data_IF_561545145815
#
_entry.id   IF_561545145815
#
_cell.length_a   1.000
_cell.length_b   1.000
_cell.length_c   1.000
_cell.angle_alpha   90.00
_cell.angle_beta   90.00
_cell.angle_gamma   90.00
#
_symmetry.space_group_name_H-M   'P 1'
#
loop_
_entity.id
_entity.type
_entity.pdbx_description
1 polymer ?
#
# COMPACT_ATOMS: atom_id res chain seq x y z
N UNK A 1 21.08 -3.44 -27.43
CA UNK A 1 20.92 -3.83 -26.23
C UNK A 1 20.00 -3.98 -25.57
N UNK A 2 19.24 -4.79 -25.46
CA UNK A 2 18.25 -5.97 -24.97
C UNK A 2 17.66 -5.52 -23.52
N UNK A 3 16.82 -4.51 -23.66
CA UNK A 3 15.74 -4.77 -22.39
C UNK A 3 14.55 -5.64 -22.78
N UNK A 4 14.32 -6.59 -21.98
CA UNK A 4 13.00 -7.50 -21.50
C UNK A 4 12.71 -6.75 -20.96
N UNK A 5 10.83 -6.53 -20.71
CA UNK A 5 10.27 -5.72 -19.95
C UNK A 5 9.18 -6.62 -19.72
N UNK A 6 8.62 -7.60 -18.94
CA UNK A 6 7.65 -8.33 -18.47
C UNK A 6 6.72 -7.45 -17.67
N UNK A 7 5.51 -7.67 -18.81
CA UNK A 7 3.78 -7.42 -18.12
C UNK A 7 3.46 -8.35 -17.66
N UNK A 8 2.45 -8.09 -16.32
CA UNK A 8 1.55 -9.60 -15.52
C UNK A 8 0.76 -9.80 -16.72
N UNK A 9 0.97 -9.89 -17.70
CA UNK A 9 -0.29 -10.45 -18.52
C UNK A 9 0.17 -11.50 -19.66
N UNK A 10 1.68 -11.94 -19.72
CA UNK A 10 2.02 -12.91 -20.61
C UNK A 10 2.22 -12.90 -22.16
N UNK A 11 1.41 -11.80 -22.71
CA UNK A 11 1.47 -12.11 -24.06
C UNK A 11 2.76 -11.07 -25.07
N UNK A 12 3.44 -11.48 -25.76
CA UNK A 12 3.96 -10.85 -26.49
C UNK A 12 3.07 -10.40 -28.32
N UNK A 13 2.49 -9.60 -28.01
CA UNK A 13 2.37 -8.71 -29.43
C UNK A 13 3.05 -8.04 -30.19
N UNK A 14 3.29 -8.99 -31.42
CA UNK A 14 3.85 -7.56 -32.72
C UNK A 14 3.31 -7.14 -33.46
N UNK A 15 3.76 -5.30 -33.32
CA UNK A 15 2.88 -4.47 -34.02
C UNK A 15 3.85 -3.84 -35.16
N UNK A 16 4.19 -4.66 -36.20
CA UNK A 16 4.83 -3.87 -37.15
C UNK A 16 4.50 -2.42 -37.69
N UNK A 17 4.95 -1.86 -37.39
CA UNK A 17 4.62 0.20 -38.31
C UNK A 17 5.61 0.20 -39.39
N UNK A 18 4.47 0.39 -40.34
CA UNK A 18 5.04 1.01 -41.61
C UNK A 18 4.90 2.44 -41.55
N UNK A 19 5.20 3.40 -41.34
CA UNK A 19 5.29 4.88 -41.30
C UNK A 19 6.76 5.62 -40.00
N UNK A 20 7.68 5.78 -40.82
CA UNK A 20 8.74 6.32 -39.89
C UNK A 20 8.41 7.96 -39.59
N UNK A 21 7.74 7.89 -39.09
CA UNK A 21 7.43 9.56 -37.70
C UNK A 21 7.07 9.30 -36.53
N UNK A 22 8.14 9.23 -35.18
CA UNK A 22 8.47 8.61 -34.45
C UNK A 22 6.96 8.85 -33.70
N UNK A 23 6.12 7.97 -33.10
CA UNK A 23 5.11 7.94 -31.79
C UNK A 23 6.34 8.29 -30.50
N UNK A 24 6.04 9.58 -30.01
CA UNK A 24 6.07 10.38 -28.89
C UNK A 24 5.48 9.22 -27.94
N UNK A 25 6.22 8.31 -26.87
CA UNK A 25 5.56 7.81 -25.85
C UNK A 25 5.30 8.90 -24.55
N UNK A 26 4.51 9.12 -24.55
CA UNK A 26 4.23 10.45 -22.89
C UNK A 26 4.36 9.01 -21.99
N UNK A 27 5.77 9.22 -21.63
CA UNK A 27 6.60 8.22 -20.31
C UNK A 27 6.68 9.58 -19.30
N UNK A 28 5.81 10.18 -19.50
CA UNK A 28 6.08 11.91 -18.49
C UNK A 28 5.14 12.35 -18.23
N UNK A 29 3.40 11.81 -17.56
CA UNK A 29 2.53 12.05 -16.61
C UNK A 29 3.50 11.64 -15.15
N UNK A 30 3.82 12.82 -14.72
CA UNK A 30 4.38 12.71 -12.98
C UNK A 30 3.53 11.83 -12.40
N UNK A 31 3.87 10.86 -11.89
CA UNK A 31 3.23 10.33 -11.04
C UNK A 31 2.46 10.54 -9.74
N UNK A 32 0.94 10.57 -10.23
CA UNK A 32 0.24 11.58 -8.70
C UNK A 32 0.69 10.66 -7.59
N UNK A 33 1.30 11.86 -6.76
CA UNK A 33 1.22 11.16 -5.46
C UNK A 33 0.09 10.80 -4.51
N UNK A 34 0.65 9.43 -3.94
CA UNK A 34 -0.38 9.04 -3.06
C UNK A 34 -1.65 10.19 -2.06
N UNK A 35 -2.55 10.21 -2.47
CA UNK A 35 -3.63 10.74 -1.14
C UNK A 35 -4.06 9.74 -0.05
N UNK A 36 -4.40 10.62 1.16
CA UNK A 36 -4.64 9.94 2.29
C UNK A 36 -5.87 10.46 3.25
N UNK A 37 -6.57 9.77 3.49
CA UNK A 37 -7.83 10.59 4.44
C UNK A 37 -8.06 9.68 5.50
N UNK A 38 -7.83 10.29 6.59
CA UNK A 38 -7.69 9.97 7.93
C UNK A 38 -9.27 9.55 8.32
N UNK A 39 -10.00 8.64 9.04
CA UNK A 39 -10.93 8.08 9.63
C UNK A 39 -10.82 7.83 11.02
N UNK A 40 -11.38 8.77 11.92
CA UNK A 40 -11.46 8.30 13.38
C UNK A 40 -12.40 6.94 13.94
N UNK A 41 -13.04 6.29 13.03
CA UNK A 41 -13.96 5.79 13.49
C UNK A 41 -13.30 3.81 13.45
N UNK A 42 -13.50 3.35 14.67
CA UNK A 42 -12.67 2.36 15.10
C UNK A 42 -13.65 1.05 14.44
N UNK A 43 -12.61 0.32 13.94
CA UNK A 43 -12.95 -0.86 12.67
C UNK A 43 -11.79 -2.10 13.01
N UNK A 44 -12.13 -3.48 12.86
CA UNK A 44 -11.66 -3.98 12.38
C UNK A 44 -10.62 -4.18 11.00
N UNK A 45 -9.32 -4.96 11.11
CA UNK A 45 -8.96 -4.07 9.67
C UNK A 45 -9.52 -4.70 8.39
N UNK A 46 -10.37 -5.85 8.17
CA UNK A 46 -11.16 -5.69 7.04
C UNK A 46 -12.43 -5.12 6.95
N UNK A 47 -13.03 -5.00 7.87
CA UNK A 47 -14.04 -3.44 8.02
C UNK A 47 -13.77 -2.27 8.13
N UNK A 48 -12.65 -1.95 8.38
CA UNK A 48 -11.51 -0.42 7.91
C UNK A 48 -11.69 -0.80 6.25
N UNK A 49 -11.02 -1.75 5.59
CA UNK A 49 -10.92 -1.65 4.45
C UNK A 49 -11.74 -1.89 3.38
N UNK A 50 -13.24 -2.28 3.76
CA UNK A 50 -14.26 -2.71 3.21
C UNK A 50 -15.05 -1.39 3.15
N UNK A 51 -14.75 -0.40 4.31
CA UNK A 51 -15.49 1.34 4.07
C UNK A 51 -14.62 2.21 3.60
N UNK A 52 -13.10 1.91 2.70
CA UNK A 52 -12.43 2.37 2.15
C UNK A 52 -12.94 2.10 0.78
N UNK A 53 -13.25 0.92 0.49
CA UNK A 53 -13.80 0.25 -0.94
C UNK A 53 -15.01 0.58 -1.17
N UNK A 54 -15.72 1.34 -0.12
CA UNK A 54 -17.07 1.24 -0.31
C UNK A 54 -16.71 3.05 -1.30
N UNK A 55 -15.74 3.78 -1.01
CA UNK A 55 -16.08 5.17 -1.29
C UNK A 55 -14.63 5.40 -2.33
N UNK A 56 -14.46 4.04 -2.42
CA UNK A 56 -13.51 3.64 -4.25
C UNK A 56 -12.10 3.89 -3.85
N UNK A 57 -11.89 3.61 -2.38
CA UNK A 57 -10.28 3.96 -1.90
C UNK A 57 -9.75 2.55 -1.45
N UNK A 58 -8.73 2.60 -1.09
CA UNK A 58 -8.19 1.27 0.16
C UNK A 58 -7.99 1.78 1.45
N UNK A 59 -7.34 1.29 2.45
CA UNK A 59 -6.43 1.14 3.43
C UNK A 59 -5.05 2.09 2.85
N UNK A 60 -4.55 2.88 3.06
CA UNK A 60 -3.25 3.50 2.88
C UNK A 60 -2.27 2.46 2.65
N UNK A 61 -1.70 2.70 1.56
CA UNK A 61 -0.24 2.26 0.80
C UNK A 61 0.69 3.00 1.39
N UNK A 62 1.71 2.58 1.96
CA UNK A 62 2.33 3.16 2.32
C UNK A 62 4.05 2.34 1.26
N UNK A 63 5.15 3.24 0.65
CA UNK A 63 5.61 2.62 -0.37
C UNK A 63 7.26 3.30 0.06
N UNK A 64 7.41 4.95 0.22
CA UNK A 64 8.34 5.09 0.60
C UNK A 64 8.43 6.30 1.96
N UNK A 65 9.36 6.93 1.75
CA UNK A 65 9.23 7.85 2.98
C UNK A 65 8.91 9.54 2.63
N UNK A 66 8.23 9.48 1.23
CA UNK A 66 7.39 10.96 1.24
C UNK A 66 6.27 10.27 1.39
N UNK A 67 5.70 9.13 0.59
CA UNK A 67 4.36 8.71 1.15
C UNK A 67 4.66 8.12 2.84
N UNK A 68 4.55 7.75 3.79
CA UNK A 68 5.18 7.72 4.59
C UNK A 68 4.34 9.42 5.87
N UNK A 69 5.31 9.91 4.99
CA UNK A 69 5.16 11.60 5.63
C UNK A 69 3.85 12.21 5.43
N UNK A 70 3.09 11.70 4.03
CA UNK A 70 1.91 12.45 3.59
C UNK A 70 0.83 11.32 4.80
N UNK A 71 1.03 10.28 4.78
CA UNK A 71 0.33 9.04 5.59
C UNK A 71 0.07 10.02 7.15
N UNK A 72 1.56 9.60 7.75
CA UNK A 72 1.29 10.34 9.03
C UNK A 72 0.90 11.59 9.26
N UNK A 73 1.04 12.91 8.23
CA UNK A 73 0.23 14.27 8.00
C UNK A 73 -1.21 14.14 7.98
N UNK A 74 -1.80 12.85 7.64
CA UNK A 74 -3.30 13.04 7.03
C UNK A 74 -3.67 12.32 8.86
N UNK A 75 -3.06 11.51 9.45
CA UNK A 75 -3.37 10.79 10.97
C UNK A 75 -3.02 11.79 11.75
N UNK A 76 -2.51 13.02 11.56
CA UNK A 76 -1.94 13.58 12.68
C UNK A 76 -3.06 14.02 13.92
N UNK A 77 -3.92 13.54 13.40
CA UNK A 77 -5.12 13.61 14.54
C UNK A 77 -5.87 12.23 15.13
N UNK A 78 -4.76 11.40 15.19
CA UNK A 78 -4.74 9.99 15.69
C UNK A 78 -4.39 10.63 16.95
N UNK A 79 -5.22 9.76 17.72
CA UNK A 79 -4.76 10.12 19.96
C UNK A 79 -4.25 8.13 19.57
N UNK A 80 -4.56 7.15 18.64
CA UNK A 80 -3.57 5.96 18.77
C UNK A 80 -3.00 5.99 17.36
N UNK A 81 -2.24 3.93 17.20
CA UNK A 81 -2.35 3.68 16.25
C UNK A 81 -3.61 3.45 14.87
N UNK A 82 -3.05 3.76 13.94
CA UNK A 82 -4.25 3.78 12.55
C UNK A 82 -3.96 2.40 11.92
N UNK A 83 -4.97 1.60 11.11
CA UNK A 83 -4.86 0.64 10.35
C UNK A 83 -4.17 1.37 8.83
N UNK A 84 -3.33 0.58 8.09
CA UNK A 84 -2.65 0.81 6.76
C UNK A 84 -2.88 -0.57 5.68
N UNK A 85 -2.98 -0.29 4.85
CA UNK A 85 -3.42 -1.31 3.64
C UNK A 85 -2.88 -2.74 3.80
N UNK A 86 -1.46 -2.71 4.82
CA UNK A 86 -0.46 -4.15 4.66
C UNK A 86 -1.25 -5.33 5.27
N UNK A 87 -0.92 -6.47 5.13
CA UNK A 87 -1.35 -7.38 5.86
C UNK A 87 -0.79 -8.79 5.45
N UNK A 88 -0.68 -9.82 6.77
CA UNK A 88 -0.31 -11.06 5.97
C UNK A 88 -1.42 -12.05 5.32
N UNK A 89 -0.69 -12.08 3.75
CA UNK A 89 -1.85 -13.38 2.95
C UNK A 89 -1.75 -14.77 3.06
N UNK A 90 -0.57 -15.12 3.75
CA UNK A 90 -1.04 -16.35 4.38
C UNK A 90 0.09 -16.71 5.59
N UNK A 91 0.48 -18.26 6.05
CA UNK A 91 0.75 -18.45 7.18
C UNK A 91 2.43 -18.40 6.69
N UNK A 92 2.58 -18.15 5.81
CA UNK A 92 3.96 -18.15 5.87
C UNK A 92 4.70 -16.83 5.85
N UNK A 93 3.85 -16.19 6.47
CA UNK A 93 4.03 -14.67 6.83
C UNK A 93 4.15 -13.39 5.36
N UNK A 94 3.70 -13.66 4.71
CA UNK A 94 4.02 -12.67 3.54
C UNK A 94 3.06 -11.66 3.35
N UNK A 95 3.66 -10.51 3.50
CA UNK A 95 2.94 -8.90 3.70
C UNK A 95 2.68 -8.59 2.49
N UNK A 96 1.68 -8.23 2.15
CA UNK A 96 1.14 -7.93 0.87
C UNK A 96 0.16 -6.66 0.96
N UNK A 97 -0.16 -5.41 0.34
CA UNK A 97 -0.87 -4.29 0.33
C UNK A 97 -2.39 -5.09 -0.16
N UNK A 98 -3.44 -4.46 0.27
CA UNK A 98 -5.16 -4.40 -0.27
C UNK A 98 -4.95 -4.33 -1.23
N UNK A 99 -4.52 -3.29 -1.65
CA UNK A 99 -4.91 -2.27 -3.04
C UNK A 99 -4.04 -2.80 -4.48
N UNK A 100 -2.75 -4.43 -3.67
CA UNK A 100 -2.37 -5.16 -4.76
C UNK A 100 -1.33 -4.11 -5.25
N UNK A 101 -0.68 -3.18 -4.34
CA UNK A 101 0.44 -2.44 -4.78
C UNK A 101 1.44 -3.44 -4.64
N UNK A 102 2.92 -3.55 -6.06
CA UNK A 102 4.11 -4.15 -5.72
C UNK A 102 4.77 -3.68 -4.69
N UNK A 103 4.82 -2.93 -4.05
CA UNK A 103 5.70 -1.88 -3.36
C UNK A 103 5.79 -2.36 -1.75
N UNK A 104 7.75 -2.13 -1.50
CA UNK A 104 8.11 -3.16 -0.56
C UNK A 104 8.28 -1.89 0.52
N UNK A 105 7.56 -1.12 0.76
CA UNK A 105 7.87 -0.03 2.64
C UNK A 105 8.49 -1.00 3.00
N UNK A 106 9.42 -0.66 4.37
CA UNK A 106 9.92 -1.26 5.60
C UNK A 106 10.11 0.14 6.79
N UNK A 107 9.08 0.38 7.11
CA UNK A 107 8.80 1.31 7.68
C UNK A 107 8.61 0.77 9.64
N UNK A 108 8.91 -0.66 9.71
CA UNK A 108 8.67 -1.29 10.74
C UNK A 108 9.19 -0.34 11.90
N UNK A 109 8.52 -0.75 13.24
CA UNK A 109 9.32 -0.41 15.11
C UNK A 109 10.13 -1.18 14.65
N UNK A 110 11.24 -0.64 15.78
CA UNK A 110 12.33 -1.51 16.31
C UNK A 110 11.40 -2.68 16.94
N UNK A 111 11.45 -4.28 16.07
CA UNK A 111 11.23 -5.52 16.97
C UNK A 111 10.12 -5.86 16.16
N UNK A 112 9.56 -4.72 15.05
CA UNK A 112 8.46 -5.68 14.43
C UNK A 112 8.89 -6.25 12.76
N UNK A 113 8.06 -6.54 12.19
CA UNK A 113 6.38 -7.12 13.27
C UNK A 113 6.97 -8.33 14.23
N UNK A 114 6.74 -8.65 15.17
CA UNK A 114 6.56 -9.56 15.64
C UNK A 114 6.32 -10.87 15.53
N UNK A 115 5.16 -11.17 14.56
CA UNK A 115 4.42 -12.31 14.35
C UNK A 115 3.95 -13.03 15.46
N UNK A 116 3.58 -12.45 16.50
CA UNK A 116 3.23 -13.54 17.53
C UNK A 116 1.69 -14.01 17.59
N UNK A 117 1.04 -13.39 16.02
CA UNK A 117 -0.40 -14.07 16.13
C UNK A 117 -0.03 -15.07 14.45
N UNK A 118 -1.05 -15.66 14.22
CA UNK A 118 -1.07 -16.32 13.52
C UNK A 118 -1.84 -15.31 11.68
N UNK A 119 -2.49 -14.51 12.14
CA UNK A 119 -3.11 -13.21 11.25
C UNK A 119 -2.69 -11.87 11.65
N UNK A 120 -1.80 -11.49 10.82
CA UNK A 120 -1.52 -10.09 11.62
C UNK A 120 -1.80 -9.05 10.36
N UNK A 121 -2.01 -7.36 11.15
CA UNK A 121 -2.31 -6.60 10.07
C UNK A 121 -1.22 -5.60 10.55
N UNK A 122 -1.11 -4.78 9.95
CA UNK A 122 -0.02 -3.42 10.10
C UNK A 122 -1.19 -2.37 10.41
N UNK A 123 -0.29 -1.82 11.75
CA UNK A 123 -0.91 -0.09 12.11
C UNK A 123 0.60 0.83 11.92
N UNK A 124 0.18 1.92 11.72
CA UNK A 124 0.66 2.96 11.60
C UNK A 124 0.59 3.75 13.27
N UNK A 125 1.92 4.26 13.91
CA UNK A 125 2.04 4.63 14.77
C UNK A 125 2.18 7.01 14.58
N UNK A 126 1.79 7.55 15.21
CA UNK A 126 2.35 8.84 14.98
C UNK A 126 3.66 9.60 14.92
N UNK A 127 4.65 8.29 14.71
CA UNK A 127 5.97 8.81 14.21
C UNK A 127 6.11 8.02 13.00
N UNK A 128 5.05 7.71 12.48
CA UNK A 128 5.01 6.78 10.96
C UNK A 128 5.61 5.44 10.91
N UNK A 129 6.44 5.06 12.72
CA UNK A 129 6.25 3.55 12.30
C UNK A 129 5.32 2.67 12.32
N UNK A 130 5.61 1.43 11.68
CA UNK A 130 4.51 0.27 11.85
C UNK A 130 4.46 -0.32 12.67
N UNK A 131 3.07 -1.31 13.60
CA UNK A 131 3.33 -2.53 14.04
C UNK A 131 3.02 -3.22 13.65
N UNK A 132 2.74 -4.83 13.78
CA UNK A 132 1.64 -5.94 13.62
C UNK A 132 0.70 -6.01 14.60
N UNK A 133 -0.52 -5.71 14.23
CA UNK A 133 -1.48 -5.88 15.54
C UNK A 133 -2.77 -6.90 14.71
N UNK A 134 -3.17 -7.14 15.77
CA UNK A 134 -4.27 -8.56 15.94
C UNK A 134 -5.60 -7.86 14.48
N UNK A 135 -5.50 -8.36 13.48
CA UNK A 135 -6.96 -8.12 12.47
C UNK A 135 -7.53 -7.59 13.03
N UNK A 136 -8.55 -8.52 13.91
CA UNK A 136 -9.61 -8.42 14.70
C UNK A 136 -9.46 -6.79 15.61
N UNK A 137 -8.39 -6.13 16.03
CA UNK A 137 -8.57 -5.05 16.95
C UNK A 137 -9.13 -3.94 15.97
N UNK A 138 -10.16 -3.22 17.30
CA UNK A 138 -10.55 -2.11 16.81
C UNK A 138 -9.30 -0.97 16.59
N UNK A 139 -9.20 -0.75 15.69
CA UNK A 139 -8.49 1.01 15.27
C UNK A 139 -9.28 1.42 13.86
N UNK A 140 -8.82 2.77 14.55
CA UNK A 140 -9.05 3.98 13.35
C UNK A 140 -8.30 3.83 12.02
#
# INVERSE_FOLDING_TARGET
MRIDLHDAGGRCSWAEGEDGEGLEVFVDAPLRPMEYEFRSEAKSWAAAEDDCRARGMHLGTVCNADDRLRATAAAAAAASRVWIGLHEASAEKDWQWADGSPCRGRFWAAGEPSGHTFDNCAAMGADGEWTDEYCQAALP
#
